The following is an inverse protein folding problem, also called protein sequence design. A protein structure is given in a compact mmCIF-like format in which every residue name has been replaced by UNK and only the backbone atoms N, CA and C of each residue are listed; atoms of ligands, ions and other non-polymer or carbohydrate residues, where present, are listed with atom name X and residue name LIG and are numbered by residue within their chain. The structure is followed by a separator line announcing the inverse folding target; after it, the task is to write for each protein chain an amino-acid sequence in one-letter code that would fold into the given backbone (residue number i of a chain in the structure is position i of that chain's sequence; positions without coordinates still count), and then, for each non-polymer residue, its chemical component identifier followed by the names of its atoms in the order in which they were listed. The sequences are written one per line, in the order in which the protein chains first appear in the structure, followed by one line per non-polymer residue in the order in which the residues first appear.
data_IF_439031294587
#
_entry.id   IF_439031294587
#
_cell.length_a   1.000
_cell.length_b   1.000
_cell.length_c   1.000
_cell.angle_alpha   90.00
_cell.angle_beta   90.00
_cell.angle_gamma   90.00
#
_symmetry.space_group_name_H-M   'P 1'
#
loop_
_entity.id
_entity.type
_entity.pdbx_description
1 polymer ?
#
# COMPACT_ATOMS: atom_id res chain seq x y z
N UNK A 1 -31.36 -23.71 -12.13
CA UNK A 1 -30.83 -23.24 -13.39
C UNK A 1 -30.21 -22.24 -13.79
N UNK A 2 -30.52 -21.25 -12.81
CA UNK A 2 -29.99 -19.89 -13.01
C UNK A 2 -29.09 -19.72 -12.12
N UNK A 3 -28.49 -20.01 -11.56
CA UNK A 3 -27.36 -20.05 -10.02
C UNK A 3 -25.67 -20.33 -10.56
N UNK A 4 -25.33 -21.16 -11.68
CA UNK A 4 -24.39 -21.91 -11.94
C UNK A 4 -23.59 -20.38 -12.99
N UNK A 5 -24.26 -20.14 -13.85
CA UNK A 5 -23.97 -18.70 -14.73
C UNK A 5 -24.09 -17.67 -13.83
N UNK A 6 -24.75 -17.19 -12.81
CA UNK A 6 -24.15 -16.01 -12.10
C UNK A 6 -23.21 -16.49 -11.26
N UNK A 7 -22.64 -17.44 -10.77
CA UNK A 7 -21.53 -18.11 -9.91
C UNK A 7 -20.52 -17.78 -10.70
N UNK A 8 -20.58 -18.47 -12.23
CA UNK A 8 -19.58 -18.31 -13.29
C UNK A 8 -19.16 -16.48 -13.82
N UNK A 9 -20.09 -16.25 -14.07
CA UNK A 9 -19.98 -14.78 -14.04
C UNK A 9 -19.45 -14.16 -12.86
N UNK A 10 -19.56 -14.11 -11.34
CA UNK A 10 -19.13 -13.34 -10.40
C UNK A 10 -17.27 -14.35 -9.92
N UNK A 11 -17.05 -14.98 -10.53
CA UNK A 11 -15.84 -16.02 -10.39
C UNK A 11 -15.24 -15.00 -11.89
N UNK A 12 -15.74 -14.50 -13.02
CA UNK A 12 -14.65 -14.03 -13.84
C UNK A 12 -14.50 -12.21 -13.54
N UNK A 13 -15.00 -12.18 -12.93
CA UNK A 13 -15.39 -10.60 -12.31
C UNK A 13 -14.37 -11.06 -11.65
N UNK A 14 -14.33 -11.69 -10.20
CA UNK A 14 -13.36 -11.67 -9.24
C UNK A 14 -11.86 -11.63 -9.68
N UNK A 15 -11.81 -12.69 -10.86
CA UNK A 15 -10.52 -12.83 -11.34
C UNK A 15 -9.74 -11.70 -12.45
N UNK A 16 -10.86 -10.49 -12.93
CA UNK A 16 -10.64 -9.68 -13.51
C UNK A 16 -10.36 -8.51 -12.56
N UNK A 17 -10.63 -8.50 -11.39
CA UNK A 17 -10.33 -7.46 -10.34
C UNK A 17 -8.96 -8.00 -9.68
N UNK A 18 -8.46 -8.96 -9.70
CA UNK A 18 -7.60 -9.67 -9.33
C UNK A 18 -6.60 -9.58 -9.97
N UNK A 19 -6.72 -9.32 -11.09
CA UNK A 19 -5.71 -9.04 -12.44
C UNK A 19 -5.23 -7.59 -12.16
N UNK A 20 -6.29 -6.62 -12.43
CA UNK A 20 -6.21 -5.47 -11.98
C UNK A 20 -5.09 -5.00 -10.86
N UNK A 21 -5.19 -5.67 -9.57
CA UNK A 21 -4.55 -5.55 -8.34
C UNK A 21 -3.07 -6.30 -8.87
N UNK A 22 -2.96 -7.29 -9.33
CA UNK A 22 -1.58 -8.06 -9.39
C UNK A 22 -0.90 -7.16 -10.41
N UNK A 23 -1.18 -6.53 -11.54
CA UNK A 23 -0.58 -6.42 -13.32
C UNK A 23 -1.27 -5.37 -13.58
N UNK A 24 -1.26 -3.60 -12.46
CA UNK A 24 -1.73 -2.85 -13.21
C UNK A 24 -0.86 -2.42 -14.33
N UNK A 25 0.24 -2.87 -14.51
CA UNK A 25 1.15 -2.28 -15.63
C UNK A 25 0.51 -3.26 -17.21
N UNK A 26 -0.64 -3.96 -16.77
CA UNK A 26 -1.08 -4.70 -17.82
C UNK A 26 -2.54 -4.07 -18.71
N UNK A 27 -2.67 -4.31 -20.28
CA UNK A 27 -4.13 -3.93 -20.44
C UNK A 27 -4.91 -2.93 -19.88
N UNK A 28 -4.48 -1.35 -20.27
CA UNK A 28 -5.30 -0.65 -19.12
C UNK A 28 -6.49 -0.03 -20.10
N UNK A 29 -7.05 -0.70 -20.78
CA UNK A 29 -8.31 -0.07 -21.06
C UNK A 29 -9.51 -1.20 -21.07
N UNK A 30 -8.97 -2.75 -21.10
CA UNK A 30 -10.11 -3.72 -20.60
C UNK A 30 -10.26 -2.85 -18.87
N UNK A 31 -9.32 -2.92 -18.26
CA UNK A 31 -9.49 -2.42 -16.77
C UNK A 31 -10.34 -1.01 -16.65
N UNK A 32 -10.05 0.14 -17.52
CA UNK A 32 -10.80 1.54 -17.52
C UNK A 32 -12.21 1.18 -17.59
N UNK A 33 -13.03 -0.07 -18.61
CA UNK A 33 -14.25 -0.53 -18.85
C UNK A 33 -14.82 -1.33 -17.66
N UNK A 34 -13.86 -1.85 -17.31
CA UNK A 34 -14.64 -2.69 -15.58
C UNK A 34 -14.72 -1.70 -14.62
N UNK A 35 -14.29 -0.71 -14.41
CA UNK A 35 -13.97 0.21 -13.26
C UNK A 35 -15.35 0.59 -13.60
N UNK A 36 -15.27 1.48 -14.85
CA UNK A 36 -16.90 2.34 -15.19
C UNK A 36 -17.87 1.06 -15.06
N UNK A 37 -18.16 0.30 -15.25
CA UNK A 37 -18.98 -0.39 -14.90
C UNK A 37 -19.09 -1.05 -13.58
N UNK A 38 -18.54 -1.24 -12.73
CA UNK A 38 -18.70 -1.29 -11.34
C UNK A 38 -18.94 0.53 -10.74
N UNK A 39 -18.52 1.25 -11.12
CA UNK A 39 -19.18 2.78 -10.57
C UNK A 39 -20.11 2.74 -11.23
N UNK A 40 -20.92 2.55 -12.02
CA UNK A 40 -22.32 2.30 -13.13
C UNK A 40 -23.43 1.63 -12.43
N UNK A 41 -23.12 0.52 -12.18
CA UNK A 41 -24.02 -0.90 -11.36
C UNK A 41 -24.13 -0.06 -9.85
N UNK A 42 -23.17 0.51 -9.21
CA UNK A 42 -23.43 1.32 -7.50
C UNK A 42 -24.08 2.30 -7.65
N UNK A 43 -23.84 3.10 -8.92
CA UNK A 43 -24.49 4.27 -9.11
C UNK A 43 -26.35 4.05 -9.59
N UNK A 44 -26.41 2.82 -10.21
CA UNK A 44 -27.93 2.55 -10.23
C UNK A 44 -28.37 2.18 -8.55
N UNK A 45 -27.88 1.08 -8.26
CA UNK A 45 -28.51 0.60 -7.05
C UNK A 45 -27.32 0.22 -5.59
N UNK A 46 -26.99 1.77 -5.32
CA UNK A 46 -26.38 1.79 -4.17
C UNK A 46 -26.61 0.80 -3.15
N UNK A 47 -27.69 0.38 -2.60
CA UNK A 47 -28.54 -0.34 -1.88
C UNK A 47 -28.44 -1.81 -2.17
N UNK A 48 -28.44 -2.56 -3.68
CA UNK A 48 -28.38 -3.23 -4.11
C UNK A 48 -28.16 -4.88 -3.34
N UNK A 49 -28.18 -5.72 -3.66
CA UNK A 49 -27.79 -7.30 -2.82
C UNK A 49 -26.90 -7.47 -3.73
N UNK A 50 -26.17 -6.91 -4.72
CA UNK A 50 -24.72 -6.75 -4.96
C UNK A 50 -23.66 -5.99 -5.00
N UNK A 51 -23.97 -4.72 -4.12
CA UNK A 51 -23.78 -3.42 -3.70
C UNK A 51 -22.16 -4.30 -2.93
N UNK A 52 -22.00 -4.68 -1.99
CA UNK A 52 -20.76 -5.76 -1.87
C UNK A 52 -19.75 -5.44 -2.73
N UNK A 53 -20.42 -6.90 -3.79
CA UNK A 53 -19.70 -7.37 -4.59
C UNK A 53 -18.65 -5.94 -5.72
N UNK A 54 -19.89 -5.34 -6.01
CA UNK A 54 -19.03 -4.05 -6.90
C UNK A 54 -18.14 -3.29 -5.94
N UNK A 55 -18.55 -3.00 -4.95
CA UNK A 55 -17.37 -1.80 -3.74
C UNK A 55 -15.95 -2.53 -3.45
N UNK A 56 -16.48 -4.22 -3.07
CA UNK A 56 -14.83 -4.70 -3.12
C UNK A 56 -14.30 -4.60 -4.32
N UNK A 57 -15.28 -4.91 -5.27
CA UNK A 57 -14.45 -5.10 -7.11
C UNK A 57 -13.61 -3.75 -6.73
N UNK A 58 -14.27 -2.50 -6.78
CA UNK A 58 -13.53 -1.14 -6.53
C UNK A 58 -12.30 -1.07 -5.68
N UNK A 59 -12.80 -1.76 -4.62
CA UNK A 59 -10.90 -1.69 -3.35
C UNK A 59 -10.02 -2.96 -4.10
N UNK A 60 -10.64 -3.44 -5.15
CA UNK A 60 -9.38 -4.51 -5.90
C UNK A 60 -8.93 -3.74 -6.83
N UNK A 61 -9.70 -3.22 -7.44
CA UNK A 61 -8.92 -2.08 -8.78
C UNK A 61 -8.31 -0.95 -7.98
N UNK A 62 -8.39 -0.37 -6.51
CA UNK A 62 -7.32 1.02 -6.40
C UNK A 62 -5.68 0.77 -6.72
N UNK A 63 -5.43 -0.60 -7.01
CA UNK A 63 -3.97 -0.78 -7.53
C UNK A 63 -3.78 0.34 -8.82
N UNK A 64 -5.04 -0.21 -9.90
CA UNK A 64 -5.07 0.23 -11.13
C UNK A 64 -5.40 1.75 -11.25
N UNK A 65 -6.16 2.10 -10.50
CA UNK A 65 -6.73 3.45 -10.13
C UNK A 65 -5.46 4.27 -9.73
N UNK A 66 -4.76 3.73 -8.66
CA UNK A 66 -3.37 4.61 -8.25
C UNK A 66 -2.52 5.14 -9.54
N UNK A 67 -2.99 4.42 -10.44
CA UNK A 67 -1.66 4.43 -11.34
C UNK A 67 -2.50 5.96 -12.22
N UNK A 68 -3.58 6.22 -12.45
CA UNK A 68 -4.68 6.90 -13.12
C UNK A 68 -4.30 8.58 -12.55
N UNK A 69 -4.29 9.52 -13.65
CA UNK A 69 -4.95 11.19 -13.34
C UNK A 69 -5.95 11.26 -12.91
N UNK A 70 -6.19 12.52 -11.51
CA UNK A 70 -7.08 12.19 -10.96
C UNK A 70 -7.98 12.82 -12.04
N UNK A 71 -7.90 13.59 -13.34
CA UNK A 71 -8.63 13.95 -14.03
C UNK A 71 -9.14 12.70 -14.87
N UNK A 72 -8.73 11.73 -14.90
CA UNK A 72 -9.70 10.38 -15.60
C UNK A 72 -10.73 10.26 -15.29
N UNK A 73 -11.59 9.64 -16.14
CA UNK A 73 -12.94 9.71 -15.55
C UNK A 73 -13.37 8.45 -15.24
N UNK A 74 -12.50 7.34 -15.25
CA UNK A 74 -12.59 6.02 -14.38
C UNK A 74 -12.31 6.22 -13.04
N UNK A 75 -11.23 7.57 -12.58
CA UNK A 75 -11.19 7.49 -10.96
C UNK A 75 -12.47 8.68 -11.16
N UNK A 76 -12.59 9.53 -11.26
CA UNK A 76 -13.99 10.36 -11.13
C UNK A 76 -15.03 9.36 -10.78
N UNK A 77 -15.69 8.32 -11.77
CA UNK A 77 -16.48 7.65 -11.38
C UNK A 77 -16.68 6.64 -10.52
N UNK A 78 -15.02 6.07 -10.21
CA UNK A 78 -15.08 5.40 -8.75
C UNK A 78 -15.30 5.96 -7.72
N UNK A 79 -15.09 7.17 -7.30
CA UNK A 79 -15.07 7.93 -6.16
C UNK A 79 -16.92 8.75 -6.10
N UNK A 80 -17.11 8.93 -7.62
CA UNK A 80 -18.53 9.33 -7.21
C UNK A 80 -19.28 8.19 -6.73
N UNK A 81 -19.14 6.70 -7.34
CA UNK A 81 -19.82 5.47 -7.50
C UNK A 81 -19.82 5.25 -5.63
N UNK A 82 -18.87 5.36 -4.95
CA UNK A 82 -18.29 5.26 -3.95
C UNK A 82 -19.03 6.30 -2.79
N UNK A 83 -18.97 7.42 -3.08
CA UNK A 83 -19.43 8.07 -2.06
C UNK A 83 -21.15 8.52 -2.20
N UNK A 84 -21.64 7.53 -2.97
CA UNK A 84 -23.52 6.88 -3.42
C UNK A 84 -23.27 6.39 -2.18
N UNK A 85 -22.61 4.73 -2.32
CA UNK A 85 -22.94 4.00 -1.76
C UNK A 85 -22.60 4.30 -0.15
N UNK A 86 -21.75 5.06 0.10
CA UNK A 86 -21.90 5.51 1.85
C UNK A 86 -22.60 6.76 2.00
N UNK A 87 -23.20 7.15 1.61
CA UNK A 87 -24.32 7.80 1.65
C UNK A 87 -25.58 7.20 1.77
N UNK A 88 -25.87 5.91 1.15
CA UNK A 88 -26.86 5.19 0.86
C UNK A 88 -26.95 4.57 2.28
N UNK A 89 -26.18 3.74 2.82
CA UNK A 89 -25.68 2.68 4.07
C UNK A 89 -24.83 2.88 4.79
N UNK A 90 -24.07 3.74 5.30
CA UNK A 90 -23.45 4.48 6.44
C UNK A 90 -23.83 4.58 7.58
N UNK A 91 -25.71 4.51 7.54
CA UNK A 91 -26.35 4.89 9.41
C UNK A 91 -27.22 3.81 9.22
N UNK A 92 -27.02 2.74 8.35
CA UNK A 92 -27.99 1.38 8.33
C UNK A 92 -27.86 0.92 9.86
N UNK A 93 -28.85 0.45 10.29
CA UNK A 93 -28.34 -0.30 11.33
C UNK A 93 -28.01 -1.64 11.55
N UNK A 94 -27.26 -2.05 12.25
CA UNK A 94 -26.59 -3.39 12.70
C UNK A 94 -26.08 -3.56 13.81
N UNK A 95 -25.85 -5.22 14.21
CA UNK A 95 -25.62 -5.41 15.88
C UNK A 95 -24.59 -5.66 15.63
N UNK A 96 -23.49 -5.89 14.69
CA UNK A 96 -22.07 -6.35 14.56
C UNK A 96 -21.17 -5.25 15.67
N UNK A 97 -20.12 -6.00 16.71
CA UNK A 97 -19.22 -4.82 17.29
C UNK A 97 -17.70 -4.57 16.17
N UNK A 98 -18.04 -5.37 15.30
CA UNK A 98 -17.34 -4.47 14.47
C UNK A 98 -17.02 -5.17 12.75
N UNK A 99 -16.53 -4.44 12.10
CA UNK A 99 -16.51 -4.55 10.20
C UNK A 99 -15.36 -5.19 9.86
N UNK A 100 -15.37 -5.78 8.74
CA UNK A 100 -14.26 -6.22 8.20
C UNK A 100 -13.04 -4.84 7.70
N UNK A 101 -14.18 -3.78 7.09
CA UNK A 101 -12.99 -2.58 6.37
C UNK A 101 -12.23 -1.96 7.71
N UNK A 102 -12.51 -2.36 9.07
CA UNK A 102 -11.71 -1.73 10.48
C UNK A 102 -10.18 -2.41 10.54
N UNK A 103 -10.26 -3.74 9.96
CA UNK A 103 -8.71 -4.48 10.21
C UNK A 103 -7.87 -3.78 9.64
N UNK A 104 -6.46 -4.61 9.05
CA UNK A 104 -5.20 -4.25 8.56
C UNK A 104 -5.75 -4.65 7.05
N UNK A 105 -6.18 -3.34 5.91
CA UNK A 105 -6.18 -3.62 4.85
C UNK A 105 -5.21 -4.15 4.02
N UNK A 106 -3.66 -4.19 4.09
CA UNK A 106 -2.53 -4.08 3.74
C UNK A 106 -2.38 -5.24 3.35
N UNK A 107 -2.96 -6.19 5.16
CA UNK A 107 -3.03 -8.17 5.37
C UNK A 107 -3.76 -8.48 4.61
N UNK A 108 -5.30 -7.58 4.90
CA UNK A 108 -6.23 -8.54 4.04
C UNK A 108 -6.64 -8.43 2.66
N UNK A 109 -5.98 -7.51 1.72
CA UNK A 109 -6.02 -6.76 0.18
C UNK A 109 -5.78 -8.51 -0.32
N UNK A 110 -4.75 -9.14 -0.13
CA UNK A 110 -4.35 -10.72 -1.03
C UNK A 110 -5.47 -11.62 -0.76
N UNK A 111 -6.33 -11.60 0.09
CA UNK A 111 -7.57 -12.29 0.34
C UNK A 111 -8.42 -11.96 0.15
N UNK A 112 -8.67 -10.57 -0.42
CA UNK A 112 -9.99 -9.95 -0.88
C UNK A 112 -10.50 -10.85 -1.98
N UNK A 113 -10.46 -11.32 -2.88
CA UNK A 113 -10.84 -11.83 -4.24
C UNK A 113 -10.97 -13.46 -3.42
N UNK A 114 -10.53 -14.05 -2.67
CA UNK A 114 -11.14 -15.61 -2.49
C UNK A 114 -12.04 -15.04 -1.65
N UNK A 115 -12.21 -13.90 -0.48
CA UNK A 115 -13.70 -13.89 0.24
C UNK A 115 -14.91 -13.71 -1.02
N UNK A 116 -14.59 -12.76 -2.01
CA UNK A 116 -15.51 -12.48 -2.64
C UNK A 116 -16.07 -13.55 -3.32
N UNK A 117 -15.07 -14.53 -3.86
CA UNK A 117 -15.63 -15.89 -4.64
C UNK A 117 -16.59 -16.96 -3.67
N UNK A 118 -15.94 -16.74 -2.39
CA UNK A 118 -16.71 -17.12 -1.40
C UNK A 118 -18.61 -16.61 -0.54
N UNK A 119 -18.06 -15.39 -1.12
CA UNK A 119 -19.58 -14.49 -0.96
C UNK A 119 -20.33 -14.74 -1.95
N UNK A 120 -20.06 -14.99 -3.18
CA UNK A 120 -20.75 -14.78 -4.31
C UNK A 120 -21.43 -16.68 -4.74
N UNK A 121 -20.32 -17.54 -3.56
CA UNK A 121 -21.24 -18.53 -4.09
C UNK A 121 -21.43 -19.32 -2.60
N UNK A 122 -23.04 -20.24 -2.25
CA UNK A 122 -23.16 -20.64 -1.28
C UNK A 122 -22.42 -21.77 -0.91
N UNK A 123 -22.29 -22.57 -2.07
CA UNK A 123 -21.48 -23.97 -2.14
C UNK A 123 -20.17 -23.73 -1.69
N UNK A 124 -19.60 -22.88 -1.75
CA UNK A 124 -18.10 -22.86 -1.04
C UNK A 124 -17.90 -22.59 0.16
N UNK A 125 -16.70 -23.44 0.51
CA UNK A 125 -16.11 -23.07 2.04
C UNK A 125 -16.16 -21.54 2.67
N UNK A 126 -16.75 -21.63 3.72
CA UNK A 126 -16.23 -20.06 4.41
C UNK A 126 -15.13 -20.25 5.06
N UNK A 127 -14.37 -19.60 4.31
CA UNK A 127 -12.28 -19.44 5.28
C UNK A 127 -12.06 -18.39 5.84
N UNK A 128 -12.74 -17.37 5.76
CA UNK A 128 -12.66 -16.13 6.52
C UNK A 128 -12.89 -16.50 8.40
N UNK A 129 -12.01 -15.50 9.03
CA UNK A 129 -12.30 -15.52 10.56
C UNK A 129 -13.47 -14.91 10.99
N UNK A 130 -13.58 -14.00 10.06
CA UNK A 130 -15.16 -13.07 10.38
C UNK A 130 -16.27 -13.36 9.86
N UNK A 131 -17.16 -13.53 10.20
CA UNK A 131 -18.79 -14.14 9.94
C UNK A 131 -18.86 -13.42 8.44
N UNK A 132 -20.00 -14.53 7.96
CA UNK A 132 -19.94 -13.63 5.94
C UNK A 132 -20.92 -13.18 6.92
N UNK A 133 -21.95 -12.68 7.74
CA UNK A 133 -23.02 -11.79 7.77
C UNK A 133 -22.39 -10.33 7.68
N UNK A 134 -21.32 -9.94 8.25
CA UNK A 134 -20.51 -9.19 8.99
C UNK A 134 -19.86 -8.49 7.05
N UNK A 135 -19.34 -9.33 6.59
CA UNK A 135 -18.73 -8.57 4.98
C UNK A 135 -20.14 -8.33 4.43
N UNK A 136 -21.04 -8.92 4.60
CA UNK A 136 -22.44 -8.60 3.87
C UNK A 136 -23.14 -7.24 4.58
N UNK A 137 -22.96 -6.92 5.58
CA UNK A 137 -23.05 -5.83 6.28
C UNK A 137 -23.08 -4.30 5.61
N UNK A 138 -24.27 -3.86 5.43
CA UNK A 138 -24.80 -2.28 5.00
C UNK A 138 -23.30 -1.54 5.45
N UNK A 139 -22.83 -1.37 6.95
CA UNK A 139 -21.79 -0.41 7.02
C UNK A 139 -20.43 -0.86 6.57
N UNK A 140 -20.28 -2.61 6.63
CA UNK A 140 -19.41 -3.03 5.95
C UNK A 140 -18.98 -2.25 4.58
N UNK A 141 -19.78 -2.48 3.34
CA UNK A 141 -20.28 -2.08 2.46
C UNK A 141 -20.08 -0.31 2.16
N UNK A 142 -20.12 0.10 3.25
CA UNK A 142 -20.19 1.71 3.24
C UNK A 142 -18.82 1.99 4.25
N UNK A 143 -18.00 1.25 4.38
CA UNK A 143 -16.34 1.64 4.92
C UNK A 143 -15.39 0.89 4.07
N UNK A 144 -15.75 -0.20 3.39
CA UNK A 144 -15.34 -0.27 2.11
C UNK A 144 -15.03 1.06 0.92
N UNK A 145 -16.59 1.39 0.69
CA UNK A 145 -16.64 2.79 -0.13
C UNK A 145 -15.68 4.01 0.70
N UNK A 146 -16.09 4.51 1.63
CA UNK A 146 -14.93 5.25 2.54
C UNK A 146 -13.49 4.50 2.15
N UNK A 147 -13.04 3.39 1.84
CA UNK A 147 -11.75 2.90 1.90
C UNK A 147 -11.48 3.45 0.07
N UNK A 148 -12.25 3.37 -0.72
CA UNK A 148 -12.08 3.59 -1.77
C UNK A 148 -12.14 5.40 -2.14
N UNK A 149 -12.66 6.39 -1.09
CA UNK A 149 -12.47 7.32 -1.37
C UNK A 149 -11.59 7.84 -0.87
N UNK A 150 -11.11 7.44 0.32
CA UNK A 150 -9.61 7.93 1.31
C UNK A 150 -8.58 7.22 0.54
N UNK A 151 -8.31 6.55 -0.45
CA UNK A 151 -7.23 6.39 -1.39
C UNK A 151 -7.66 7.21 -2.88
N UNK A 152 -8.32 7.49 -3.57
CA UNK A 152 -8.09 8.53 -4.59
C UNK A 152 -8.50 9.59 -3.76
N UNK A 153 -8.70 10.38 -3.04
CA UNK A 153 -8.69 11.73 -2.82
C UNK A 153 -8.06 11.50 -1.06
N UNK A 154 -6.91 11.45 -0.54
CA UNK A 154 -6.87 11.77 0.98
C UNK A 154 -7.64 12.82 1.76
N UNK A 155 -7.94 12.40 2.75
CA UNK A 155 -8.54 13.47 3.81
C UNK A 155 -10.00 13.33 3.49
N UNK A 156 -10.29 12.32 2.17
CA UNK A 156 -12.18 12.52 2.36
C UNK A 156 -13.06 11.62 2.73
N UNK A 157 -12.62 10.54 4.12
CA UNK A 157 -12.80 9.97 4.95
C UNK A 157 -11.98 9.48 5.85
N UNK A 158 -11.78 10.37 7.43
CA UNK A 158 -11.30 10.47 8.42
C UNK A 158 -11.79 9.07 9.41
N UNK A 159 -12.73 8.28 9.10
CA UNK A 159 -13.37 7.19 9.77
C UNK A 159 -12.47 5.59 9.56
N UNK A 160 -11.76 6.13 8.27
CA UNK A 160 -11.08 5.06 7.53
C UNK A 160 -9.81 4.83 8.73
N UNK A 161 -9.15 3.67 9.02
CA UNK A 161 -8.21 3.19 9.61
C UNK A 161 -6.67 3.16 8.53
N UNK A 162 -5.87 4.06 8.85
CA UNK A 162 -4.94 4.36 8.21
C UNK A 162 -4.41 2.90 7.62
N UNK A 163 -3.59 3.39 6.38
CA UNK A 163 -2.80 1.92 5.63
C UNK A 163 -2.18 2.45 4.89
N UNK A 164 -0.91 2.03 3.84
CA UNK A 164 0.15 2.29 3.54
C UNK A 164 -0.58 2.62 2.13
N UNK A 165 -0.16 4.20 1.93
CA UNK A 165 -0.97 4.39 0.45
C UNK A 165 -0.34 3.41 -0.76
N UNK A 166 -1.24 3.58 -2.00
CA UNK A 166 -0.78 2.30 -2.87
C UNK A 166 0.25 2.06 -3.48
N UNK A 167 0.83 3.74 -4.31
CA UNK A 167 2.48 3.67 -4.30
C UNK A 167 3.75 3.63 -3.50
N UNK A 168 3.57 3.79 -2.05
CA UNK A 168 4.24 3.77 -0.91
C UNK A 168 4.59 1.92 -0.68
N UNK A 169 3.16 1.28 -1.38
CA UNK A 169 2.97 -0.09 -1.17
C UNK A 169 3.83 -1.14 -2.42
N UNK A 170 3.65 -0.49 -3.68
CA UNK A 170 4.08 -0.76 -4.79
C UNK A 170 5.07 -0.93 -5.05
N UNK A 171 6.00 0.38 -4.59
CA UNK A 171 7.33 0.53 -4.39
C UNK A 171 8.17 -0.32 -3.44
N UNK A 172 7.42 -0.22 -2.33
CA UNK A 172 7.60 -1.56 -1.41
C UNK A 172 8.18 -2.93 -1.77
N UNK A 173 6.49 -3.35 -2.49
CA UNK A 173 6.56 -5.11 -2.98
C UNK A 173 7.68 -4.90 -4.15
N UNK A 174 7.81 -3.58 -4.84
CA UNK A 174 9.18 -3.88 -5.94
C UNK A 174 10.03 -3.99 -5.31
N UNK A 175 10.87 -3.42 -4.73
CA UNK A 175 11.69 -3.42 -3.56
C UNK A 175 12.44 -4.85 -3.38
N UNK A 176 11.53 -5.25 -2.28
CA UNK A 176 11.33 -6.72 -1.08
C UNK A 176 11.24 -7.82 -2.47
N UNK A 177 11.18 -7.41 -3.66
CA UNK A 177 10.60 -9.18 -4.43
C UNK A 177 12.63 -8.69 -5.42
N UNK A 178 12.94 -7.76 -5.64
CA UNK A 178 14.61 -7.68 -5.55
C UNK A 178 15.47 -7.99 -4.55
N UNK A 179 15.06 -7.52 -3.29
CA UNK A 179 16.27 -8.05 -2.36
C UNK A 179 16.06 -9.21 -2.17
N UNK A 180 14.91 -9.92 -1.94
CA UNK A 180 14.44 -11.30 -2.01
C UNK A 180 15.12 -12.52 -3.28
N UNK A 181 16.28 -11.47 -3.97
CA UNK A 181 16.49 -12.14 -5.54
C UNK A 181 15.19 -12.70 -6.40
N UNK A 182 13.89 -12.61 -6.19
CA UNK A 182 12.83 -12.79 -6.95
C UNK A 182 12.59 -11.49 -7.65
N UNK A 183 12.99 -10.68 -8.46
CA UNK A 183 12.54 -9.37 -9.21
C UNK A 183 11.07 -9.74 -9.78
N UNK A 184 10.04 -9.09 -9.86
CA UNK A 184 8.88 -9.09 -10.32
C UNK A 184 8.53 -8.76 -11.84
N UNK A 185 7.69 -9.71 -12.90
CA UNK A 185 8.04 -9.33 -14.09
C UNK A 185 7.80 -7.94 -14.90
N UNK A 186 7.94 -6.79 -13.56
CA UNK A 186 7.33 -5.30 -13.80
C UNK A 186 9.18 -4.58 -13.78
N UNK A 187 9.60 -5.42 -13.04
CA UNK A 187 10.85 -4.99 -12.96
C UNK A 187 11.88 -4.68 -13.93
N UNK A 188 12.20 -3.24 -14.49
CA UNK A 188 13.03 -3.00 -15.91
C UNK A 188 14.27 -3.41 -15.86
N UNK A 189 15.14 -3.36 -14.84
CA UNK A 189 16.54 -3.10 -14.57
C UNK A 189 16.38 -3.06 -12.74
N UNK A 190 17.28 -3.89 -12.51
CA UNK A 190 17.80 -3.63 -10.87
C UNK A 190 17.77 -2.89 -10.78
N UNK A 191 19.10 -2.38 -11.06
CA UNK A 191 20.19 -1.23 -11.04
C UNK A 191 19.30 0.08 -10.76
N UNK A 192 18.23 0.34 -11.98
CA UNK A 192 17.21 1.68 -12.46
C UNK A 192 16.29 1.46 -11.52
N UNK A 193 15.35 0.42 -10.75
CA UNK A 193 14.77 0.09 -10.03
C UNK A 193 15.11 0.87 -8.45
N UNK A 194 16.37 0.18 -8.38
CA UNK A 194 16.98 0.77 -6.73
C UNK A 194 17.72 1.75 -6.79
N UNK A 195 17.63 2.88 -8.10
CA UNK A 195 17.66 4.01 -8.19
C UNK A 195 16.63 5.47 -7.71
N UNK A 196 15.76 4.72 -7.88
CA UNK A 196 15.09 5.33 -7.61
C UNK A 196 14.83 5.99 -5.96
N UNK A 197 15.09 4.88 -4.79
CA UNK A 197 15.41 5.25 -3.54
C UNK A 197 16.38 6.16 -3.24
N UNK A 198 17.13 6.33 -4.18
CA UNK A 198 18.47 7.73 -3.82
C UNK A 198 17.61 8.88 -4.93
N UNK A 199 17.31 8.94 -5.90
CA UNK A 199 16.27 9.65 -6.07
C UNK A 199 15.20 10.53 -4.97
N UNK A 200 14.78 9.63 -4.47
CA UNK A 200 13.74 9.85 -3.75
C UNK A 200 14.03 10.80 -2.44
N UNK A 201 15.33 10.23 -2.09
CA UNK A 201 15.94 10.56 -0.77
C UNK A 201 16.79 12.41 -1.30
N UNK A 202 16.70 12.38 -2.63
CA UNK A 202 17.48 13.44 -3.04
C UNK A 202 16.44 14.57 -3.41
N UNK A 203 15.57 14.15 -3.59
CA UNK A 203 14.33 15.19 -4.07
C UNK A 203 13.47 15.44 -2.98
N UNK A 204 13.58 14.49 -1.44
CA UNK A 204 12.41 14.75 -0.04
C UNK A 204 13.51 15.77 0.77
N UNK A 205 12.36 16.46 1.51
CA UNK A 205 12.57 17.85 2.38
C UNK A 205 11.52 17.30 3.27
N UNK A 206 11.96 17.71 4.37
CA UNK A 206 10.80 17.43 6.04
C UNK A 206 10.63 16.56 5.95
N UNK A 207 9.01 15.89 6.45
CA UNK A 207 8.45 14.78 6.78
C UNK A 207 8.84 13.50 6.31
N UNK A 208 9.01 13.25 5.33
CA UNK A 208 9.01 11.81 4.45
C UNK A 208 10.88 11.55 5.08
N UNK A 209 11.45 12.63 5.23
CA UNK A 209 12.82 12.55 5.13
C UNK A 209 13.28 11.57 5.95
N UNK A 210 12.83 11.20 7.51
CA UNK A 210 13.07 9.95 7.94
C UNK A 210 12.92 8.11 7.21
N UNK A 211 11.81 8.47 6.73
CA UNK A 211 11.52 7.20 5.99
C UNK A 211 12.11 6.75 4.84
N UNK A 212 12.55 8.04 3.97
CA UNK A 212 13.69 7.89 2.65
C UNK A 212 15.07 7.62 2.54
N UNK A 213 15.31 8.20 3.93
CA UNK A 213 16.99 7.65 5.15
C UNK A 213 16.66 6.10 4.86
N UNK A 214 15.90 5.69 5.76
CA UNK A 214 15.54 3.94 6.35
C UNK A 214 15.68 3.36 4.33
N UNK A 215 14.74 3.62 3.48
CA UNK A 215 14.68 2.97 2.30
C UNK A 215 15.81 3.40 1.46
N UNK A 216 16.82 4.13 1.92
CA UNK A 216 18.16 4.40 0.99
C UNK A 216 18.99 3.23 1.48
N UNK A 217 18.67 2.96 2.89
CA UNK A 217 19.58 1.94 4.44
C UNK A 217 19.22 0.87 3.65
N UNK A 218 18.12 0.67 3.84
CA UNK A 218 17.94 -0.70 3.35
C UNK A 218 18.27 -1.51 1.51
N UNK A 219 18.39 -0.06 0.90
CA UNK A 219 19.17 0.00 -0.62
C UNK A 219 20.22 -0.25 -0.08
N UNK A 220 20.95 0.76 0.37
CA UNK A 220 22.58 0.32 0.11
C UNK A 220 22.82 -0.82 1.11
N UNK A 221 22.15 -1.33 1.97
CA UNK A 221 22.91 -2.85 2.53
C UNK A 221 23.06 -4.04 1.36
N UNK A 222 21.76 -3.66 0.70
CA UNK A 222 21.51 -4.88 -0.66
C UNK A 222 22.80 -4.69 -1.47
N UNK A 223 22.87 -3.41 -2.27
CA UNK A 223 24.21 -3.17 -2.73
C UNK A 223 25.61 -3.43 -2.46
N UNK A 224 25.61 -3.18 -1.18
CA UNK A 224 27.09 -4.17 -0.61
C UNK A 224 27.26 -5.42 -0.39
N UNK A 225 25.80 -6.17 -0.11
CA UNK A 225 26.27 -7.52 -0.21
C UNK A 225 26.13 -7.71 -2.02
N UNK A 226 25.63 -7.19 -2.80
CA UNK A 226 25.46 -7.62 -3.75
C UNK A 226 26.45 -7.33 -5.04
N UNK A 227 27.00 -6.40 -4.64
CA UNK A 227 27.81 -5.15 -5.73
C UNK A 227 28.87 -5.91 -6.24
N UNK A 228 29.36 -6.32 -7.82
CA UNK A 228 30.26 -6.96 -8.08
C UNK A 228 30.67 -6.00 -9.52
N UNK A 229 29.70 -5.02 -10.26
CA UNK A 229 30.20 -4.89 -11.32
C UNK A 229 29.91 -3.36 -11.94
N UNK A 230 30.07 -2.18 -12.53
CA UNK A 230 30.34 -1.48 -12.53
C UNK A 230 29.16 -0.61 -12.63
N UNK A 231 27.68 -0.97 -13.18
CA UNK A 231 26.52 -0.62 -13.18
C UNK A 231 26.14 -0.40 -11.27
N UNK A 232 26.52 -1.26 -10.66
CA UNK A 232 26.60 -1.26 -9.33
C UNK A 232 27.28 -0.03 -8.30
N UNK A 233 28.28 0.45 -9.35
CA UNK A 233 29.00 1.71 -8.64
C UNK A 233 28.32 2.61 -9.08
N UNK A 234 27.83 3.54 -10.34
CA UNK A 234 27.00 4.53 -10.43
C UNK A 234 25.82 4.56 -9.10
N UNK A 235 25.07 3.32 -8.97
CA UNK A 235 23.91 3.52 -8.02
C UNK A 235 24.72 4.11 -6.39
N UNK A 236 26.05 3.28 -6.44
CA UNK A 236 26.71 3.55 -4.89
C UNK A 236 27.28 5.60 -5.02
N UNK A 237 27.34 5.83 -5.68
CA UNK A 237 27.99 7.11 -6.31
C UNK A 237 26.87 8.11 -5.69
N UNK A 238 25.32 7.96 -6.43
CA UNK A 238 24.11 7.94 -6.53
C UNK A 238 23.58 8.29 -4.90
N UNK A 239 23.88 6.81 -4.31
CA UNK A 239 23.17 6.82 -2.67
C UNK A 239 24.03 7.88 -1.98
N UNK A 240 25.44 7.58 -2.02
CA UNK A 240 26.00 8.56 -1.40
C UNK A 240 26.48 9.82 -1.47
N UNK A 241 25.89 10.53 -2.18
CA UNK A 241 25.28 11.86 -2.70
C UNK A 241 24.00 12.18 -2.01
N UNK A 242 22.93 11.64 -2.19
CA UNK A 242 22.06 11.46 -1.42
C UNK A 242 21.90 11.41 0.32
N UNK A 243 22.46 10.61 0.89
CA UNK A 243 23.02 10.39 1.82
C UNK A 243 23.88 11.86 2.47
N UNK A 244 24.66 12.13 1.86
CA UNK A 244 25.47 13.84 2.16
C UNK A 244 24.11 14.74 2.17
N UNK A 245 23.50 14.80 1.17
CA UNK A 245 22.13 15.73 1.38
C UNK A 245 21.57 15.50 2.67
N UNK A 246 21.34 14.49 2.70
CA UNK A 246 20.24 14.24 4.11
C UNK A 246 20.46 14.67 5.38
N UNK A 247 21.81 14.26 5.26
CA UNK A 247 22.92 14.60 6.34
C UNK A 247 23.34 16.46 6.59
N UNK A 248 22.98 17.01 5.64
CA UNK A 248 22.73 18.07 5.55
C UNK A 248 21.27 18.99 5.94
N UNK A 249 20.61 18.54 5.55
CA UNK A 249 18.88 18.45 6.11
C UNK A 249 18.86 18.35 7.86
N UNK A 250 19.53 17.28 8.31
CA UNK A 250 19.21 16.77 9.80
C UNK A 250 19.50 17.23 10.60
N UNK A 251 18.79 18.53 11.87
CA UNK A 251 19.50 18.72 12.53
C UNK A 251 19.56 17.96 13.87
N UNK A 252 21.07 17.28 13.90
CA UNK A 252 21.52 16.21 14.70
C UNK A 252 21.47 16.59 16.34
N UNK A 253 20.42 17.79 16.99
CA UNK A 253 20.30 18.62 18.17
C UNK A 253 20.09 17.32 18.91
N UNK A 254 20.17 17.68 20.22
CA UNK A 254 20.55 17.23 21.58
C UNK A 254 19.05 16.16 21.45
N UNK A 255 19.62 14.53 21.47
CA UNK A 255 18.44 13.86 21.52
C UNK A 255 17.92 13.36 23.17
N UNK A 256 15.97 13.78 22.88
CA UNK A 256 15.35 13.40 23.78
C UNK A 256 15.74 11.72 24.46
N UNK A 257 15.67 10.80 24.01
CA UNK A 257 15.64 9.75 24.45
C UNK A 257 16.91 9.27 24.97
N UNK A 258 17.07 8.66 26.27
CA UNK A 258 18.14 7.79 26.60
C UNK A 258 18.70 6.74 26.28
N UNK A 259 18.06 5.97 24.91
CA UNK A 259 18.59 5.20 23.54
C UNK A 259 18.28 5.34 22.55
N UNK A 260 18.67 5.00 21.51
CA UNK A 260 17.62 4.42 20.24
C UNK A 260 17.67 3.07 19.98
N UNK A 261 16.56 2.48 19.12
CA UNK A 261 16.86 0.91 19.18
C UNK A 261 17.61 0.65 17.93
N UNK A 262 18.04 -0.58 17.73
CA UNK A 262 19.26 -0.94 16.90
C UNK A 262 18.02 -1.02 15.87
N UNK A 263 18.84 -0.78 14.14
CA UNK A 263 17.55 -1.00 13.59
C UNK A 263 17.54 -2.76 13.29
N UNK A 264 16.49 -3.15 12.20
CA UNK A 264 16.32 -4.36 11.79
C UNK A 264 17.22 -5.23 11.07
N UNK A 265 17.87 -6.37 11.36
CA UNK A 265 19.19 -6.91 10.99
C UNK A 265 18.63 -7.12 9.69
N UNK A 266 17.63 -7.21 9.01
CA UNK A 266 17.12 -7.73 7.88
C UNK A 266 16.89 -6.39 6.64
N UNK A 267 17.30 -6.50 5.25
CA UNK A 267 17.04 -5.60 4.70
C UNK A 267 15.78 -5.38 4.26
N UNK A 268 14.81 -6.18 4.14
CA UNK A 268 13.28 -5.93 4.06
C UNK A 268 12.48 -5.92 4.91
N UNK A 269 12.97 -5.60 6.20
CA UNK A 269 12.30 -5.44 7.60
C UNK A 269 12.65 -3.44 7.61
N UNK A 270 14.21 -3.08 7.45
CA UNK A 270 14.77 -1.77 7.07
C UNK A 270 13.94 -1.00 6.13
N UNK A 271 13.51 -1.80 5.09
CA UNK A 271 12.61 -1.18 4.28
C UNK A 271 11.44 -0.97 4.32
N UNK A 272 10.20 -1.33 4.82
CA UNK A 272 9.22 -1.82 5.47
C UNK A 272 9.28 -0.36 6.45
N UNK A 273 9.80 -0.30 7.36
CA UNK A 273 9.99 0.79 8.17
C UNK A 273 10.11 2.16 7.18
N UNK A 274 10.74 2.26 6.35
CA UNK A 274 11.61 3.43 5.88
C UNK A 274 10.35 3.48 4.87
N UNK A 275 9.33 2.61 3.99
CA UNK A 275 8.02 2.89 3.61
C UNK A 275 6.74 3.48 4.43
N UNK A 276 7.00 2.70 5.63
CA UNK A 276 6.27 3.24 6.46
C UNK A 276 6.34 4.82 7.00
N UNK A 277 7.31 5.51 7.33
CA UNK A 277 7.69 6.68 7.91
C UNK A 277 7.61 7.43 6.76
N UNK A 278 7.54 7.28 5.52
CA UNK A 278 7.81 7.83 4.17
C UNK A 278 6.63 9.00 3.79
N UNK A 279 5.76 8.90 4.75
CA UNK A 279 4.29 9.48 4.53
C UNK A 279 3.19 9.48 6.06
N UNK A 280 2.35 10.61 5.85
CA UNK A 280 1.72 10.76 7.62
C UNK A 280 1.07 9.89 7.85
N UNK A 281 0.23 9.41 6.68
CA UNK A 281 -0.65 7.99 6.72
C UNK A 281 -0.08 6.71 6.63
N UNK A 282 0.81 6.43 6.72
CA UNK A 282 2.43 5.25 6.26
C UNK A 282 2.42 5.27 8.02
N UNK A 283 2.64 6.34 8.33
CA UNK A 283 3.06 6.50 10.13
C UNK A 283 1.91 6.45 10.56
N UNK A 284 0.56 6.26 10.81
CA UNK A 284 -0.51 6.56 11.14
C UNK A 284 -1.24 4.56 11.15
N UNK A 285 -0.62 4.29 10.22
CA UNK A 285 -0.62 2.56 9.79
C UNK A 285 0.85 1.58 10.85
N UNK A 286 1.70 2.36 10.59
CA UNK A 286 3.02 1.64 11.65
C UNK A 286 2.64 1.87 13.07
N UNK A 287 1.65 3.10 13.75
CA UNK A 287 1.56 3.27 15.22
C UNK A 287 0.35 2.01 15.20
N UNK A 288 -0.57 1.94 14.59
CA UNK A 288 -2.26 1.25 14.46
C UNK A 288 -1.55 -0.13 14.17
N UNK A 289 -0.95 -0.75 13.54
CA UNK A 289 -0.36 -1.74 13.38
C UNK A 289 1.45 -2.20 13.28
N UNK A 290 1.78 -1.98 14.59
CA UNK A 290 3.06 -2.08 14.49
C UNK A 290 3.23 -3.74 14.59
N UNK A 291 4.42 -3.69 13.53
CA UNK A 291 5.17 -5.28 14.01
C UNK A 291 5.79 -5.30 15.40
N UNK A 292 6.35 -6.72 15.53
CA UNK A 292 6.69 -6.77 16.83
C UNK A 292 7.95 -6.53 17.06
N UNK A 293 8.95 -6.48 15.34
CA UNK A 293 10.42 -6.33 15.70
C UNK A 293 10.53 -5.04 14.89
N UNK A 294 9.62 -4.10 14.90
CA UNK A 294 9.73 -2.39 14.55
C UNK A 294 9.76 -1.78 15.78
N UNK A 295 10.98 -0.57 15.57
CA UNK A 295 10.81 0.17 16.60
C UNK A 295 9.42 1.19 17.28
N UNK A 296 9.59 1.80 17.93
CA UNK A 296 8.42 2.43 18.12
C UNK A 296 8.88 4.40 17.88
N UNK A 297 7.34 4.52 16.90
CA UNK A 297 7.45 5.19 16.08
C UNK A 297 8.45 7.14 16.31
N UNK A 298 8.43 7.12 17.99
CA UNK A 298 9.01 8.55 18.29
C UNK A 298 10.34 8.07 18.31
N UNK A 299 10.82 7.20 18.38
CA UNK A 299 12.38 6.51 18.19
C UNK A 299 12.92 7.05 17.00
N UNK A 300 11.95 6.04 16.23
CA UNK A 300 12.55 6.34 14.91
C UNK A 300 12.26 6.90 13.57
N UNK A 301 11.11 8.21 14.11
CA UNK A 301 11.54 9.79 13.65
C UNK A 301 12.49 10.82 14.40
N UNK A 302 13.22 10.19 15.43
CA UNK A 302 14.40 10.90 16.21
C UNK A 302 15.91 10.77 15.05
N UNK A 303 15.39 12.84 15.06
CA UNK A 303 16.53 12.91 13.86
C UNK A 303 17.87 12.75 14.13
N UNK A 304 18.36 13.02 15.49
CA UNK A 304 19.74 11.98 15.97
C UNK A 304 19.89 10.94 15.59
N UNK A 305 18.68 9.82 15.41
CA UNK A 305 18.66 8.74 14.97
C UNK A 305 18.97 8.43 13.80
N UNK A 306 17.80 8.85 12.62
CA UNK A 306 17.95 9.42 11.34
C UNK A 306 19.17 9.79 11.16
N UNK A 307 19.80 10.56 11.37
CA UNK A 307 21.07 11.55 11.20
C UNK A 307 22.28 10.05 11.59
N UNK A 308 22.21 9.27 12.62
CA UNK A 308 23.03 8.57 12.60
C UNK A 308 23.25 7.38 11.80
N UNK A 309 22.02 6.57 11.44
CA UNK A 309 21.76 5.50 10.23
C UNK A 309 22.54 6.63 9.01
N UNK A 310 22.12 7.46 8.65
CA UNK A 310 22.48 8.15 7.60
C UNK A 310 23.77 7.81 7.40
N UNK A 311 24.61 8.81 8.70
CA UNK A 311 26.30 8.68 8.23
C UNK A 311 26.97 7.42 8.33
N UNK A 312 26.35 6.23 9.29
CA UNK A 312 26.73 4.88 9.01
C UNK A 312 26.68 4.28 7.31
N UNK A 313 25.27 4.19 6.76
CA UNK A 313 25.17 3.56 5.76
C UNK A 313 26.55 4.53 5.12
N UNK A 314 26.24 6.01 4.65
CA UNK A 314 27.21 6.33 3.58
C UNK A 314 28.67 5.99 3.93
N UNK A 315 29.18 5.93 5.54
CA UNK A 315 30.29 5.12 6.07
C UNK A 315 30.28 4.01 4.85
N UNK A 316 29.75 2.95 4.83
CA UNK A 316 29.79 1.99 4.65
C UNK A 316 30.19 1.66 3.28
N UNK A 317 29.23 2.64 2.51
CA UNK A 317 29.05 2.81 0.93
C UNK A 317 30.79 3.36 0.55
N UNK A 318 31.44 4.07 0.88
CA UNK A 318 32.51 4.55 1.18
C UNK A 318 33.66 3.84 1.39
N UNK A 319 33.65 2.55 2.01
CA UNK A 319 34.28 1.82 2.65
C UNK A 319 34.45 0.35 1.75
N UNK A 320 33.58 0.51 1.15
CA UNK A 320 33.08 -1.17 0.21
C UNK A 320 33.46 -0.59 -1.04
#
# INVERSE_FOLDING_TARGET
MTDRSSAERADELVDAWDEMREYVDHEPRTYEGLVVECARELAADPRGPLAYSWTLGLVLALPYLATRKPEDGDVGAAFDAAQAVDRALRDAPCTHQGHPFQGDLEGELGNMADVLRELADDGRPWTDLRPRDAWLCPRNVAGHARVVMESLRPGSAGDVPPFLPFEDRYELEGLTAIMEGHPLARTFDVAWDLSFAASALQETADDELAGRVFVATAVAWYVEAEADDAAAQELVDELADAFERAIGLLDDGPCPHGAHPDLPGDTTEALWVGMHLASARGRAAYEKWPEPWAPPLDTALCPAFVAATARDSLTRLRNG
#
